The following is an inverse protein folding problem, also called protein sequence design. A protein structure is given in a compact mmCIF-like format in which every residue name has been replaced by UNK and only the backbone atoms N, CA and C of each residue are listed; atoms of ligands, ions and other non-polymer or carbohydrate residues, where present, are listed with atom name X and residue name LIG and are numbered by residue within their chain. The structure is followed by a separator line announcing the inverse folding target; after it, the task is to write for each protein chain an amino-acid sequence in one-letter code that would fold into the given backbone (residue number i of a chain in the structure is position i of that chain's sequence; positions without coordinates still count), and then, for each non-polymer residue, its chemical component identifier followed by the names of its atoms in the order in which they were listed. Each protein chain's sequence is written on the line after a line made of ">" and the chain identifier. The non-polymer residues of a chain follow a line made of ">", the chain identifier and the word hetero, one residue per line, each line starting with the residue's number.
data_IF_215031704328
#
_entry.id   IF_215031704328
#
_cell.length_a   1.000
_cell.length_b   1.000
_cell.length_c   1.000
_cell.angle_alpha   90.00
_cell.angle_beta   90.00
_cell.angle_gamma   90.00
#
_symmetry.space_group_name_H-M   'P 1'
#
loop_
_entity.id
_entity.type
_entity.pdbx_description
1 polymer ?
#
# COMPACT_ATOMS: atom_id res chain seq x y z
N UNK A 1 9.54 3.29 -13.31
CA UNK A 1 10.79 3.94 -13.22
C UNK A 1 11.33 4.40 -12.06
N UNK A 2 10.73 5.22 -11.33
CA UNK A 2 10.68 5.42 -9.99
C UNK A 2 10.98 4.13 -8.62
N UNK A 3 10.34 3.43 -8.43
CA UNK A 3 10.52 2.19 -8.18
C UNK A 3 12.06 1.73 -7.84
N UNK A 4 12.51 1.46 -8.96
CA UNK A 4 13.84 0.87 -9.49
C UNK A 4 14.53 2.04 -9.09
N UNK A 5 14.74 3.15 -9.45
CA UNK A 5 15.48 4.23 -9.33
C UNK A 5 15.78 4.90 -7.07
N UNK A 6 14.79 4.27 -6.92
CA UNK A 6 14.53 4.03 -5.42
C UNK A 6 14.97 2.86 -4.24
N UNK A 7 15.47 2.16 -5.62
CA UNK A 7 15.93 0.42 -5.20
C UNK A 7 14.97 -0.65 -4.51
N UNK A 8 13.53 -0.36 -4.74
CA UNK A 8 12.47 -0.74 -4.17
C UNK A 8 12.43 -2.46 -4.85
N UNK A 9 12.56 -2.98 -3.72
CA UNK A 9 12.35 -4.77 -3.85
C UNK A 9 10.82 -5.16 -4.84
N UNK A 10 11.02 -5.77 -5.69
CA UNK A 10 9.39 -6.44 -6.38
C UNK A 10 8.91 -6.95 -5.85
N UNK A 11 9.46 -8.02 -4.85
CA UNK A 11 9.51 -9.30 -4.26
C UNK A 11 9.04 -10.50 -5.03
N UNK A 12 9.63 -9.73 -6.19
CA UNK A 12 9.02 -11.20 -7.47
C UNK A 12 10.24 -11.03 -8.75
N UNK A 13 10.66 -12.30 -9.34
CA UNK A 13 11.33 -11.92 -10.26
C UNK A 13 10.98 -11.45 -11.47
N UNK A 14 11.89 -10.59 -12.11
CA UNK A 14 11.63 -10.19 -14.11
C UNK A 14 12.21 -11.30 -14.62
N UNK A 15 13.33 -11.25 -14.34
CA UNK A 15 14.17 -12.04 -15.39
C UNK A 15 15.21 -13.12 -14.52
N UNK A 16 15.04 -14.83 -14.90
CA UNK A 16 16.32 -15.52 -14.23
C UNK A 16 16.23 -15.01 -12.32
N UNK A 17 17.20 -14.63 -12.32
CA UNK A 17 17.60 -14.27 -10.92
C UNK A 17 17.36 -12.59 -10.58
N UNK A 18 17.13 -11.94 -11.10
CA UNK A 18 16.59 -10.60 -11.48
C UNK A 18 15.68 -10.24 -11.03
N UNK A 19 15.48 -9.05 -10.25
CA UNK A 19 14.86 -8.46 -9.55
C UNK A 19 14.17 -6.93 -9.94
N UNK A 20 13.26 -6.91 -10.74
CA UNK A 20 13.08 -5.44 -11.28
C UNK A 20 11.89 -5.14 -11.64
N UNK A 21 11.53 -3.46 -11.33
CA UNK A 21 9.89 -3.46 -11.50
C UNK A 21 9.35 -3.27 -13.13
N UNK A 22 8.71 -4.23 -13.75
CA UNK A 22 8.13 -3.77 -14.82
C UNK A 22 6.48 -3.44 -15.20
N UNK A 23 6.13 -2.44 -15.79
CA UNK A 23 4.75 -2.19 -15.70
C UNK A 23 3.39 -3.43 -15.51
N UNK A 24 4.17 -4.13 -15.98
CA UNK A 24 2.73 -5.88 -15.51
C UNK A 24 3.00 -6.01 -13.95
N UNK A 25 3.74 -5.39 -13.37
CA UNK A 25 3.76 -5.20 -11.26
C UNK A 25 2.86 -4.41 -10.85
N UNK A 26 2.01 -3.07 -11.49
CA UNK A 26 1.44 -2.27 -11.11
C UNK A 26 0.04 -2.66 -11.05
N UNK A 27 -0.68 -3.58 -10.37
CA UNK A 27 -1.78 -3.94 -10.33
C UNK A 27 -2.30 -4.30 -9.09
N UNK A 28 -2.02 -3.18 -7.66
CA UNK A 28 -2.69 -3.54 -6.94
C UNK A 28 -3.28 -2.41 -6.31
N UNK A 29 -4.36 -1.13 -6.91
CA UNK A 29 -4.98 -0.68 -6.95
C UNK A 29 -6.13 -0.40 -8.23
N UNK A 30 -5.56 -0.66 -9.68
CA UNK A 30 -5.70 -0.85 -10.39
C UNK A 30 -5.96 -1.97 -11.67
N UNK A 31 -6.88 -1.85 -12.26
CA UNK A 31 -6.74 -3.07 -13.48
C UNK A 31 -6.25 -2.36 -14.69
N UNK A 32 -4.94 -3.80 -14.87
CA UNK A 32 -3.97 -2.91 -16.16
C UNK A 32 -4.42 -3.00 -17.47
N UNK A 33 -6.10 -3.99 -17.44
CA UNK A 33 -6.47 -3.77 -19.29
C UNK A 33 -7.00 -2.65 -19.14
N UNK A 34 -7.91 -2.16 -18.00
CA UNK A 34 -8.28 -0.63 -17.87
C UNK A 34 -7.97 0.35 -18.13
N UNK A 35 -6.62 0.39 -17.33
CA UNK A 35 -5.57 1.46 -18.02
C UNK A 35 -4.80 1.87 -18.73
N UNK A 36 -4.83 0.14 -19.96
CA UNK A 36 -4.66 0.49 -21.22
C UNK A 36 -5.48 1.17 -21.83
N UNK A 37 -6.69 1.11 -21.39
CA UNK A 37 -7.86 1.84 -22.46
C UNK A 37 -7.79 3.47 -21.74
N UNK A 38 -8.07 3.40 -20.49
CA UNK A 38 -8.73 4.91 -20.11
C UNK A 38 -7.31 6.06 -19.32
N UNK A 39 -6.23 4.90 -19.10
CA UNK A 39 -5.34 5.68 -18.17
C UNK A 39 -5.43 5.51 -17.41
N UNK A 40 -4.51 6.29 -16.00
CA UNK A 40 -5.09 6.74 -15.00
C UNK A 40 -5.02 8.28 -14.58
N UNK A 41 -5.66 8.63 -13.32
CA UNK A 41 -5.75 10.07 -12.88
C UNK A 41 -4.67 9.54 -11.89
N UNK A 42 -4.11 11.23 -11.08
CA UNK A 42 -3.52 11.32 -10.16
C UNK A 42 -3.58 10.65 -8.97
N UNK A 43 -4.76 10.46 -8.19
CA UNK A 43 -5.43 9.65 -7.35
C UNK A 43 -5.33 8.32 -7.44
N UNK A 44 -5.15 7.36 -8.91
CA UNK A 44 -4.60 6.34 -9.47
C UNK A 44 -2.96 6.30 -8.81
N UNK A 45 -2.73 7.73 -9.57
CA UNK A 45 -0.97 7.49 -9.17
C UNK A 45 -1.01 7.17 -7.91
N UNK A 46 -1.03 7.86 -6.96
CA UNK A 46 -0.80 7.90 -5.84
C UNK A 46 -1.05 6.32 -4.57
N UNK A 47 -2.38 6.38 -5.18
CA UNK A 47 -2.76 4.52 -4.45
C UNK A 47 -1.62 2.94 -5.36
N UNK A 48 -1.27 3.49 -6.61
CA UNK A 48 -0.01 2.84 -6.92
C UNK A 48 1.36 3.11 -6.43
N UNK A 49 1.33 4.28 -6.00
CA UNK A 49 2.73 4.24 -5.24
C UNK A 49 2.32 3.97 -3.82
N UNK A 50 1.60 3.92 -3.49
CA UNK A 50 1.34 3.85 -1.16
C UNK A 50 1.64 2.44 -1.54
N UNK A 51 0.83 1.53 -2.37
CA UNK A 51 0.66 0.24 -2.14
C UNK A 51 2.20 -0.55 -2.84
N UNK A 52 2.86 -0.41 -3.27
CA UNK A 52 4.54 -0.63 -3.29
C UNK A 52 5.07 0.37 -1.94
N UNK A 53 4.71 0.68 -0.67
CA UNK A 53 5.42 1.20 -0.17
C UNK A 53 6.36 2.39 -0.04
N UNK A 54 5.83 3.15 -1.18
CA UNK A 54 6.22 4.71 -1.24
C UNK A 54 5.71 5.70 -0.04
N UNK A 55 6.62 6.38 0.52
CA UNK A 55 5.91 7.80 0.57
C UNK A 55 5.75 8.22 -0.25
N UNK A 56 4.44 9.27 -0.49
CA UNK A 56 3.71 9.96 -1.20
C UNK A 56 3.40 11.68 -0.89
N UNK A 57 4.17 12.43 -1.21
CA UNK A 57 3.94 14.17 -0.85
C UNK A 57 3.21 14.18 -1.94
N UNK A 58 1.58 15.01 -2.41
CA UNK A 58 1.06 15.42 -3.38
C UNK A 58 0.79 16.25 -3.66
N UNK A 59 0.22 16.93 -4.58
CA UNK A 59 -0.34 18.30 -4.50
C UNK A 59 -1.18 18.38 -5.85
N UNK A 60 -2.64 18.54 -5.63
CA UNK A 60 -3.24 19.15 -6.70
C UNK A 60 -2.97 20.95 -7.60
N UNK A 61 -2.82 21.27 -8.79
CA UNK A 61 -2.24 22.93 -9.15
C UNK A 61 -3.90 23.58 -9.07
N UNK A 62 -4.49 23.22 -8.06
CA UNK A 62 -5.53 24.39 -7.88
C UNK A 62 -5.48 25.50 -7.81
N UNK A 63 -6.27 26.60 -7.35
CA UNK A 63 -6.06 27.79 -7.31
C UNK A 63 -5.43 28.61 -5.78
N UNK A 64 -4.86 27.39 -4.88
CA UNK A 64 -4.23 27.78 -3.77
C UNK A 64 -2.65 27.43 -3.65
N UNK A 65 -2.66 27.08 -4.79
CA UNK A 65 -1.29 26.26 -4.90
C UNK A 65 -0.33 27.29 -6.03
N UNK A 66 1.04 27.64 -5.21
CA UNK A 66 1.56 28.92 -6.22
C UNK A 66 2.53 28.20 -6.94
N UNK A 67 3.16 29.02 -7.79
CA UNK A 67 4.05 28.31 -8.98
C UNK A 67 5.40 28.47 -8.35
N UNK A 68 4.98 29.28 -7.00
CA UNK A 68 7.08 29.73 -5.98
C UNK A 68 6.98 28.31 -5.17
N UNK A 69 5.31 27.64 -4.62
CA UNK A 69 6.16 26.39 -3.83
C UNK A 69 6.31 25.27 -5.12
N UNK A 70 6.19 25.40 -5.94
CA UNK A 70 6.23 23.85 -7.21
C UNK A 70 7.48 24.38 -7.66
N UNK A 71 8.12 25.31 -7.26
CA UNK A 71 9.39 25.87 -7.62
C UNK A 71 10.92 25.30 -6.51
N UNK A 72 9.90 25.28 -5.11
CA UNK A 72 10.98 25.19 -4.12
C UNK A 72 10.71 22.71 -4.10
N UNK A 73 9.65 22.60 -4.59
CA UNK A 73 9.53 21.23 -4.74
C UNK A 73 10.35 20.91 -5.82
N UNK A 74 10.02 21.29 -7.17
CA UNK A 74 11.59 21.06 -7.80
C UNK A 74 12.79 21.35 -7.79
N UNK A 75 13.26 21.96 -6.85
CA UNK A 75 14.62 22.44 -6.23
C UNK A 75 14.96 21.71 -4.60
N UNK A 76 13.96 21.34 -4.44
CA UNK A 76 14.32 19.70 -3.33
C UNK A 76 14.32 18.66 -4.15
N UNK A 77 13.49 18.31 -5.37
CA UNK A 77 13.35 16.75 -5.97
C UNK A 77 14.86 17.20 -6.80
N UNK A 78 15.22 17.98 -7.51
CA UNK A 78 16.37 18.23 -8.77
C UNK A 78 17.55 18.52 -8.07
N UNK A 79 18.03 19.30 -7.35
CA UNK A 79 19.03 19.65 -6.84
C UNK A 79 19.71 19.05 -5.48
N UNK A 80 20.97 18.15 -5.87
CA UNK A 80 21.49 17.20 -4.97
C UNK A 80 22.16 19.11 -3.79
N UNK A 81 21.70 18.59 -2.37
CA UNK A 81 22.14 19.28 -1.39
C UNK A 81 23.04 19.36 -1.04
N UNK A 82 24.54 19.88 -1.55
CA UNK A 82 25.72 20.39 -0.84
C UNK A 82 25.48 20.62 0.21
N UNK A 83 26.08 19.69 1.41
CA UNK A 83 26.42 20.14 2.38
C UNK A 83 27.86 20.82 2.47
N UNK A 84 27.90 22.35 2.70
CA UNK A 84 28.70 23.10 2.90
C UNK A 84 29.53 22.49 3.91
N UNK A 85 31.09 22.19 3.71
CA UNK A 85 32.12 21.69 4.15
C UNK A 85 32.26 23.01 5.40
N UNK A 86 31.21 22.91 6.35
CA UNK A 86 31.79 23.60 7.85
C UNK A 86 31.96 22.74 8.65
N UNK A 87 33.32 22.81 9.03
CA UNK A 87 34.11 21.93 9.92
C UNK A 87 34.55 20.40 10.11
N UNK A 88 35.70 20.36 10.02
CA UNK A 88 36.46 19.17 10.37
C UNK A 88 36.66 18.87 11.91
N UNK A 89 35.37 18.02 11.73
CA UNK A 89 35.36 17.46 13.23
C UNK A 89 35.39 15.79 12.82
N UNK A 90 35.89 15.07 13.40
CA UNK A 90 35.80 13.88 13.02
C UNK A 90 34.67 13.21 13.43
N UNK A 91 33.94 13.11 11.65
CA UNK A 91 32.74 12.17 11.77
C UNK A 91 33.01 10.42 11.61
N UNK A 92 32.53 9.84 12.57
CA UNK A 92 32.79 8.79 12.71
C UNK A 92 31.81 8.21 11.45
N UNK A 93 32.05 7.86 10.24
CA UNK A 93 31.65 6.99 9.48
C UNK A 93 30.08 6.33 9.61
N UNK A 94 29.11 7.21 9.73
CA UNK A 94 27.86 7.03 9.33
C UNK A 94 27.26 8.27 8.01
N UNK A 95 26.90 7.42 7.51
CA UNK A 95 26.71 8.11 5.96
C UNK A 95 25.53 8.97 6.09
N UNK A 96 25.56 10.15 5.81
CA UNK A 96 24.39 11.34 6.22
C UNK A 96 23.62 11.30 4.58
N UNK A 97 22.86 10.12 4.57
CA UNK A 97 21.63 9.51 3.30
C UNK A 97 20.40 10.34 3.21
N UNK A 98 21.22 11.76 2.77
CA UNK A 98 20.06 12.44 1.71
C UNK A 98 19.15 11.22 1.29
N UNK A 99 17.68 11.61 1.61
CA UNK A 99 16.70 10.50 0.66
C UNK A 99 16.56 11.21 -0.35
N UNK A 100 16.40 9.78 -1.26
CA UNK A 100 16.68 10.31 -2.66
C UNK A 100 14.65 10.49 -2.70
N UNK A 101 14.31 11.50 -3.55
CA UNK A 101 13.14 11.80 -3.99
C UNK A 101 13.41 11.96 -5.19
N UNK A 102 11.70 11.43 -5.91
CA UNK A 102 11.84 11.21 -7.25
C UNK A 102 10.22 12.49 -7.79
N UNK A 103 10.55 13.54 -8.03
CA UNK A 103 8.90 14.37 -8.42
C UNK A 103 8.74 13.69 -10.00
N UNK A 104 7.22 13.68 -10.08
CA UNK A 104 6.28 13.03 -10.88
C UNK A 104 5.49 14.06 -11.37
N UNK A 105 5.29 13.95 -12.70
CA UNK A 105 3.75 15.56 -12.78
C UNK A 105 3.36 14.71 -13.41
N UNK A 106 2.11 15.15 -13.09
CA UNK A 106 0.67 14.86 -14.37
C UNK A 106 0.48 15.82 -15.00
N UNK A 107 0.70 16.15 -16.05
CA UNK A 107 0.42 17.56 -17.07
C UNK A 107 -0.80 17.45 -18.31
N UNK A 108 -0.79 18.43 -18.72
CA UNK A 108 -1.74 18.51 -20.33
C UNK A 108 -0.81 18.70 -21.46
N UNK A 109 -0.34 17.79 -22.16
CA UNK A 109 0.39 18.24 -23.38
C UNK A 109 -0.25 19.17 -24.46
N UNK A 110 -1.32 19.44 -24.30
CA UNK A 110 -1.72 20.75 -24.75
C UNK A 110 -1.36 22.27 -24.86
N UNK A 111 -0.99 21.81 -23.26
CA UNK A 111 -0.58 23.45 -22.69
C UNK A 111 1.13 23.67 -23.08
N UNK A 112 1.35 22.25 -23.56
CA UNK A 112 3.13 22.24 -24.63
C UNK A 112 2.97 22.40 -25.60
N UNK A 113 1.72 22.87 -26.31
CA UNK A 113 1.83 22.42 -27.90
C UNK A 113 2.07 21.10 -28.44
N UNK A 114 2.15 20.13 -27.44
CA UNK A 114 2.40 19.08 -27.80
C UNK A 114 0.80 18.07 -27.74
N UNK A 115 1.30 17.18 -29.03
CA UNK A 115 0.23 15.97 -29.43
C UNK A 115 -0.31 15.26 -28.22
N UNK A 116 -1.46 15.11 -27.76
CA UNK A 116 -2.30 14.47 -26.66
C UNK A 116 -3.10 15.48 -25.95
N UNK A 117 -2.81 14.89 -24.60
CA UNK A 117 -3.58 15.79 -23.42
C UNK A 117 -2.93 15.04 -22.43
N UNK A 118 -3.65 14.04 -21.18
CA UNK A 118 -2.90 13.53 -20.35
C UNK A 118 -2.06 13.23 -20.03
N UNK A 119 -0.97 13.29 -19.52
CA UNK A 119 0.56 13.08 -19.42
C UNK A 119 1.27 12.39 -18.20
N UNK A 120 2.06 11.85 -17.73
CA UNK A 120 2.90 11.59 -16.23
C UNK A 120 4.07 11.53 -16.72
N UNK A 121 5.05 12.29 -16.53
CA UNK A 121 6.43 11.96 -16.46
C UNK A 121 7.59 12.41 -15.26
N UNK A 122 8.20 11.75 -14.88
CA UNK A 122 9.41 12.43 -14.03
C UNK A 122 10.07 13.90 -14.39
N UNK A 123 10.20 14.92 -13.42
CA UNK A 123 11.21 15.87 -13.74
C UNK A 123 12.76 14.99 -12.63
N UNK A 124 13.50 15.27 -13.89
CA UNK A 124 14.85 14.94 -13.86
C UNK A 124 16.33 16.06 -13.23
N UNK A 125 16.13 17.11 -14.07
CA UNK A 125 17.00 17.91 -13.45
C UNK A 125 16.37 19.30 -12.96
N UNK A 126 16.97 20.72 -13.05
CA UNK A 126 16.02 21.95 -12.65
C UNK A 126 17.53 22.64 -13.25
N UNK A 127 17.49 23.79 -14.00
CA UNK A 127 18.03 24.68 -14.26
C UNK A 127 17.42 26.08 -13.94
N UNK A 128 19.08 26.37 -12.57
CA UNK A 128 18.24 27.79 -12.13
C UNK A 128 18.41 28.77 -12.72
N UNK A 129 19.03 28.83 -13.84
CA UNK A 129 19.82 29.96 -15.08
C UNK A 129 18.29 30.14 -16.08
N UNK A 130 18.17 29.39 -16.41
CA UNK A 130 17.16 29.41 -17.41
C UNK A 130 15.43 29.20 -16.84
N UNK A 131 15.61 29.14 -15.83
CA UNK A 131 14.07 28.45 -15.05
C UNK A 131 13.44 27.71 -16.00
N UNK A 132 14.26 26.15 -16.16
CA UNK A 132 13.96 25.07 -16.98
C UNK A 132 13.95 23.70 -16.35
N UNK A 133 13.20 23.04 -16.70
CA UNK A 133 13.04 21.50 -15.70
C UNK A 133 13.61 20.76 -16.95
N UNK A 134 13.74 19.68 -16.59
CA UNK A 134 14.65 18.49 -17.45
C UNK A 134 13.03 17.21 -17.43
N UNK A 135 12.56 17.26 -18.28
CA UNK A 135 10.69 15.99 -18.32
C UNK A 135 11.54 14.67 -19.17
N UNK A 136 11.73 13.21 -18.11
CA UNK A 136 11.50 11.96 -18.76
C UNK A 136 10.55 11.62 -19.45
N UNK A 137 10.30 12.46 -20.73
CA UNK A 137 9.32 11.99 -21.53
C UNK A 137 8.74 9.81 -21.36
N UNK A 138 7.63 10.10 -20.75
CA UNK A 138 7.67 8.39 -20.92
C UNK A 138 7.25 8.17 -22.40
N UNK A 139 6.98 8.78 -23.13
CA UNK A 139 5.98 8.25 -24.34
C UNK A 139 7.11 8.53 -25.25
N UNK A 140 8.45 7.93 -25.42
CA UNK A 140 9.69 7.67 -26.12
C UNK A 140 9.59 7.40 -27.61
N UNK A 141 8.61 7.03 -27.86
CA UNK A 141 8.00 6.97 -29.18
C UNK A 141 7.13 8.48 -29.82
N UNK A 142 7.25 9.17 -29.34
CA UNK A 142 6.72 10.69 -29.76
C UNK A 142 7.63 11.25 -29.57
N UNK A 143 8.11 11.44 -27.88
CA UNK A 143 8.84 12.93 -27.44
C UNK A 143 10.06 11.91 -26.86
N UNK A 144 11.32 12.82 -27.07
CA UNK A 144 12.21 12.34 -25.84
C UNK A 144 12.20 13.06 -24.94
N UNK A 145 13.59 12.96 -24.00
CA UNK A 145 13.98 13.86 -22.97
C UNK A 145 13.86 15.51 -23.79
N UNK A 146 13.36 15.92 -22.57
CA UNK A 146 12.88 17.42 -22.98
C UNK A 146 13.18 18.37 -22.43
N UNK A 147 13.84 19.93 -22.09
CA UNK A 147 13.73 20.98 -21.13
C UNK A 147 12.26 21.17 -21.26
N UNK A 148 11.67 22.03 -20.60
CA UNK A 148 10.53 23.31 -20.56
C UNK A 148 10.56 24.17 -19.61
N UNK A 149 10.55 25.49 -20.21
CA UNK A 149 10.04 26.41 -18.86
C UNK A 149 9.43 25.92 -17.67
N UNK A 150 9.66 25.73 -16.47
CA UNK A 150 9.15 25.89 -14.77
C UNK A 150 7.87 26.26 -14.96
N UNK A 151 7.86 28.08 -15.41
CA UNK A 151 6.29 28.05 -15.00
C UNK A 151 5.14 27.42 -16.39
N UNK A 152 5.86 27.22 -17.31
CA UNK A 152 5.03 26.37 -18.48
C UNK A 152 4.40 25.01 -18.19
N UNK A 153 5.60 24.71 -17.60
CA UNK A 153 4.92 22.74 -16.47
C UNK A 153 3.67 23.21 -15.55
N UNK A 154 4.05 24.20 -15.10
CA UNK A 154 3.02 24.70 -13.35
C UNK A 154 1.91 25.20 -14.22
N UNK A 155 1.55 26.02 -15.31
CA UNK A 155 0.48 25.95 -16.00
C UNK A 155 -0.13 24.84 -16.83
N UNK A 156 0.65 23.82 -17.13
CA UNK A 156 0.03 22.63 -17.99
C UNK A 156 -0.75 21.54 -16.74
N UNK A 157 -0.72 21.76 -15.57
CA UNK A 157 -0.95 21.20 -14.08
C UNK A 157 -2.11 21.53 -13.67
N UNK A 158 -2.38 22.64 -14.39
CA UNK A 158 -3.80 23.73 -14.22
C UNK A 158 -4.72 22.88 -14.65
N UNK A 159 -5.17 22.68 -15.92
CA UNK A 159 -6.02 22.05 -16.47
C UNK A 159 -6.81 20.64 -16.32
N UNK A 160 -8.19 20.90 -16.29
CA UNK A 160 -8.80 19.78 -15.43
C UNK A 160 -8.47 18.67 -16.05
N UNK A 161 -8.46 16.96 -15.55
CA UNK A 161 -8.18 15.75 -16.10
C UNK A 161 -9.85 15.46 -16.23
N UNK A 162 -10.19 15.27 -17.25
CA UNK A 162 -11.72 14.46 -17.67
C UNK A 162 -12.07 13.61 -17.05
N UNK A 163 -11.29 12.63 -16.50
CA UNK A 163 -12.03 11.00 -16.07
C UNK A 163 -11.93 11.83 -14.29
N UNK A 164 -11.34 12.34 -13.67
CA UNK A 164 -11.08 12.91 -12.39
C UNK A 164 -12.58 14.31 -12.52
N UNK A 165 -12.81 14.93 -13.05
CA UNK A 165 -13.50 16.43 -12.95
C UNK A 165 -12.06 17.37 -11.79
N UNK A 166 -10.76 16.94 -11.68
CA UNK A 166 -9.92 17.72 -10.99
C UNK A 166 -9.05 18.32 -11.58
N UNK A 167 -8.22 18.93 -11.05
CA UNK A 167 -6.86 19.72 -11.97
C UNK A 167 -5.90 18.75 -12.30
N UNK A 168 -5.09 18.18 -12.69
CA UNK A 168 -3.69 17.81 -12.67
C UNK A 168 -2.66 18.32 -11.59
N UNK A 169 -1.40 17.55 -11.73
CA UNK A 169 -0.49 18.16 -10.37
C UNK A 169 0.47 17.61 -10.31
N UNK A 170 1.47 16.94 -9.30
CA UNK A 170 2.51 16.31 -8.78
C UNK A 170 1.92 15.43 -7.32
N UNK A 171 3.65 14.38 -7.42
CA UNK A 171 3.23 13.46 -6.85
C UNK A 171 5.13 13.26 -6.51
N UNK A 172 5.77 13.52 -4.99
CA UNK A 172 6.62 13.42 -4.94
C UNK A 172 7.14 12.19 -4.10
N UNK A 173 8.00 11.41 -4.67
CA UNK A 173 8.03 9.90 -4.10
C UNK A 173 9.47 9.68 -3.33
N UNK A 174 9.26 9.08 -2.10
CA UNK A 174 10.76 8.73 -1.08
C UNK A 174 10.37 7.60 -0.80
N UNK A 175 11.34 6.80 -0.60
CA UNK A 175 11.52 5.29 0.12
C UNK A 175 12.31 5.39 1.12
N UNK A 176 12.21 4.43 2.23
CA UNK A 176 12.71 4.55 3.62
C UNK A 176 12.88 2.85 3.61
N UNK A 177 14.18 1.94 3.74
CA UNK A 177 14.71 0.78 3.45
C UNK A 177 14.50 0.36 5.20
N UNK A 178 13.56 -0.41 5.50
CA UNK A 178 13.77 -1.04 6.71
C UNK A 178 14.69 -0.78 7.50
N UNK A 179 16.14 -1.02 7.27
CA UNK A 179 17.03 -1.11 7.86
C UNK A 179 17.81 -0.03 8.39
N UNK A 180 16.59 1.69 8.38
CA UNK A 180 16.92 2.85 8.80
C UNK A 180 15.93 3.07 9.28
N UNK A 181 14.45 2.56 9.72
CA UNK A 181 13.68 2.58 10.15
C UNK A 181 13.73 2.53 12.02
N UNK A 182 15.35 1.71 12.00
CA UNK A 182 15.13 1.57 14.05
C UNK A 182 16.35 3.03 15.07
N UNK A 183 16.29 4.46 14.27
CA UNK A 183 17.19 5.52 14.59
C UNK A 183 16.08 6.23 14.40
N UNK A 184 15.01 6.51 13.54
CA UNK A 184 14.09 7.35 13.23
C UNK A 184 12.64 7.62 14.42
N UNK A 185 12.68 6.21 14.68
CA UNK A 185 11.31 6.27 16.17
C UNK A 185 12.30 6.58 17.40
N UNK A 186 13.65 6.67 17.68
CA UNK A 186 13.71 7.43 18.94
C UNK A 186 13.42 9.34 18.99
N UNK A 187 13.69 10.08 17.95
CA UNK A 187 14.08 11.26 17.70
C UNK A 187 12.27 11.94 18.25
N UNK A 188 11.52 10.99 18.05
CA UNK A 188 10.15 11.64 17.98
C UNK A 188 9.12 11.17 19.52
N UNK A 189 9.75 11.25 20.30
CA UNK A 189 9.90 10.98 21.74
C UNK A 189 10.27 12.25 22.26
N UNK A 190 11.08 12.71 22.11
CA UNK A 190 11.86 13.26 22.58
C UNK A 190 11.58 15.08 23.19
N UNK A 191 10.26 15.32 22.11
CA UNK A 191 9.92 16.64 22.12
C UNK A 191 8.26 16.89 22.53
N UNK A 192 7.86 16.39 23.88
CA UNK A 192 6.82 16.92 24.28
C UNK A 192 6.80 17.46 25.12
N UNK A 193 7.03 18.37 25.45
CA UNK A 193 7.05 19.22 26.99
C UNK A 193 6.35 21.27 26.00
N UNK A 194 5.76 21.71 26.19
CA UNK A 194 5.70 22.97 25.90
C UNK A 194 4.76 23.19 25.11
N UNK A 195 3.76 23.96 25.31
CA UNK A 195 2.82 25.47 25.13
C UNK A 195 1.72 24.96 23.57
N UNK A 196 0.64 25.07 24.11
CA UNK A 196 -0.18 26.00 23.01
C UNK A 196 -0.17 27.24 22.66
N UNK A 197 -0.43 26.57 20.48
CA UNK A 197 -1.52 27.91 20.33
C UNK A 197 -1.51 27.61 18.81
N UNK A 198 -3.02 27.58 18.38
CA UNK A 198 -3.40 28.10 17.00
C UNK A 198 -3.02 27.22 15.61
N UNK A 199 -4.13 27.14 15.03
CA UNK A 199 -4.63 26.34 13.50
C UNK A 199 -3.80 26.66 12.65
N UNK A 200 -3.17 25.47 11.22
CA UNK A 200 -3.29 25.47 10.21
C UNK A 200 -2.87 23.89 9.48
N UNK A 201 -3.40 23.60 8.35
CA UNK A 201 -3.98 23.05 8.05
C UNK A 201 -3.23 21.37 7.77
N UNK A 202 -4.00 20.35 8.58
CA UNK A 202 -3.63 18.92 8.32
C UNK A 202 -2.32 18.06 7.91
N UNK A 203 -1.43 18.05 9.20
CA UNK A 203 -0.05 17.42 9.11
C UNK A 203 -0.56 15.74 8.27
N UNK A 204 0.25 15.90 7.03
CA UNK A 204 0.04 14.72 6.74
C UNK A 204 1.74 13.96 6.22
N UNK A 205 2.15 14.01 7.59
CA UNK A 205 3.21 13.81 7.78
C UNK A 205 3.99 12.36 8.50
N UNK A 206 3.38 11.69 8.05
CA UNK A 206 2.92 10.10 8.47
C UNK A 206 4.00 9.61 7.48
N UNK A 207 5.00 9.63 7.41
CA UNK A 207 6.29 8.77 6.64
C UNK A 207 5.42 7.29 6.63
N UNK A 208 4.63 7.24 5.18
CA UNK A 208 4.69 5.49 5.18
C UNK A 208 5.43 5.14 5.04
N UNK A 209 5.31 3.98 6.43
CA UNK A 209 6.59 3.21 6.62
C UNK A 209 5.51 2.10 6.51
N UNK A 210 5.34 1.52 6.04
CA UNK A 210 4.13 0.36 4.89
C UNK A 210 5.13 -0.46 4.94
N UNK A 211 5.74 -1.78 5.30
CA UNK A 211 6.56 -2.77 4.29
C UNK A 211 6.22 -3.30 3.29
N UNK A 212 6.52 -3.40 2.27
CA UNK A 212 5.73 -4.15 1.44
C UNK A 212 5.31 -5.52 1.99
N UNK A 213 4.07 -6.15 2.14
CA UNK A 213 3.28 -7.11 2.27
C UNK A 213 4.32 -8.23 2.08
N UNK A 214 4.81 -9.21 3.05
CA UNK A 214 5.70 -10.13 3.14
C UNK A 214 5.22 -11.35 3.18
N UNK A 215 3.52 -11.66 3.38
CA UNK A 215 2.15 -12.29 3.05
C UNK A 215 2.02 -12.40 2.10
N UNK A 216 1.50 -11.17 1.09
CA UNK A 216 0.83 -11.48 -0.29
C UNK A 216 0.88 -10.24 -0.75
N UNK A 217 0.96 -10.27 -1.94
CA UNK A 217 0.27 -9.49 -3.40
C UNK A 217 -0.78 -9.39 -3.38
N UNK A 218 -1.16 -8.40 -3.33
CA UNK A 218 -3.39 -8.03 -4.28
C UNK A 218 -2.93 -7.90 -5.53
N UNK A 219 -3.69 -8.44 -6.02
CA UNK A 219 -4.08 -7.92 -7.69
C UNK A 219 -5.72 -7.39 -7.53
N UNK A 220 -6.00 -6.16 -8.13
CA UNK A 220 -7.19 -5.27 -8.46
C UNK A 220 -7.72 -5.88 -9.65
N UNK A 221 -7.59 -6.75 -10.82
CA UNK A 221 -7.99 -7.51 -11.86
C UNK A 221 -9.37 -8.46 -10.85
N UNK A 222 -9.13 -8.69 -9.94
CA UNK A 222 -10.68 -9.10 -8.67
C UNK A 222 -11.27 -7.70 -8.04
N UNK A 223 -11.31 -6.60 -8.83
CA UNK A 223 -12.28 -5.19 -8.22
C UNK A 223 -13.20 -5.74 -8.13
N UNK A 224 -14.37 -6.61 -8.96
CA UNK A 224 -15.49 -6.77 -8.88
C UNK A 224 -16.01 -7.42 -7.35
N UNK A 225 -15.14 -8.27 -7.09
CA UNK A 225 -15.56 -9.09 -5.96
C UNK A 225 -15.00 -9.03 -4.83
N UNK A 226 -14.00 -7.65 -4.77
CA UNK A 226 -13.98 -6.66 -3.40
C UNK A 226 -14.89 -5.79 -3.31
N UNK A 227 -16.04 -5.32 -4.60
CA UNK A 227 -16.96 -4.71 -4.39
C UNK A 227 -18.43 -5.29 -3.55
N UNK A 228 -18.40 -6.94 -4.18
CA UNK A 228 -19.42 -7.51 -3.89
C UNK A 228 -18.91 -8.06 -2.19
N UNK A 229 -18.03 -7.98 -2.13
CA UNK A 229 -17.42 -7.89 -0.21
C UNK A 229 -17.67 -6.93 0.34
N UNK A 230 -17.60 -6.08 -0.24
CA UNK A 230 -17.36 -4.59 0.91
C UNK A 230 -19.39 -4.47 0.64
N UNK A 231 -19.99 -4.57 0.10
CA UNK A 231 -21.49 -4.68 -0.30
C UNK A 231 -21.79 -5.61 1.07
N UNK A 232 -21.47 -6.91 0.92
CA UNK A 232 -22.02 -7.85 2.07
C UNK A 232 -21.59 -7.28 3.74
N UNK A 233 -20.19 -6.68 3.63
CA UNK A 233 -19.77 -6.60 5.17
C UNK A 233 -20.58 -4.91 5.36
N UNK A 234 -20.71 -4.50 4.46
CA UNK A 234 -22.08 -3.19 4.82
C UNK A 234 -23.20 -3.67 5.09
N UNK A 235 -23.86 -4.15 4.48
CA UNK A 235 -25.11 -4.93 4.85
C UNK A 235 -25.05 -5.43 6.40
N UNK A 236 -24.07 -6.04 6.53
CA UNK A 236 -24.04 -6.68 8.03
C UNK A 236 -23.66 -5.80 9.08
N UNK A 237 -23.17 -4.31 8.76
CA UNK A 237 -23.44 -3.70 9.89
C UNK A 237 -24.63 -2.80 9.72
N UNK A 238 -25.09 -2.77 8.70
CA UNK A 238 -26.59 -2.31 8.67
C UNK A 238 -27.52 -2.80 9.50
N UNK A 239 -27.74 -4.48 9.33
CA UNK A 239 -28.72 -5.62 9.82
C UNK A 239 -28.31 -6.16 11.03
N UNK A 240 -26.86 -6.04 11.30
CA UNK A 240 -26.78 -7.10 12.50
C UNK A 240 -25.73 -6.43 13.90
N UNK A 241 -24.36 -5.48 12.82
CA UNK A 241 -23.43 -5.37 13.93
C UNK A 241 -23.26 -3.77 13.90
N UNK A 242 -23.80 -2.80 14.03
CA UNK A 242 -24.18 -1.65 13.93
C UNK A 242 -23.45 -0.85 14.51
N UNK A 243 -22.99 -1.78 16.29
CA UNK A 243 -22.07 -0.79 17.01
C UNK A 243 -21.18 -1.91 17.34
N UNK A 244 -21.15 -3.68 16.94
CA UNK A 244 -20.17 -4.35 16.99
C UNK A 244 -19.18 -5.30 15.79
N UNK A 245 -18.37 -5.72 16.15
CA UNK A 245 -17.29 -6.55 15.47
C UNK A 245 -18.09 -7.33 14.55
N UNK A 246 -17.30 -7.61 13.34
CA UNK A 246 -18.11 -8.39 12.20
C UNK A 246 -17.57 -9.49 12.64
N UNK A 247 -18.29 -11.14 13.10
CA UNK A 247 -17.39 -12.07 13.23
C UNK A 247 -16.49 -12.85 12.35
N UNK A 248 -15.35 -13.58 12.96
CA UNK A 248 -14.65 -14.42 12.07
C UNK A 248 -15.34 -15.67 11.39
N UNK A 249 -16.67 -15.52 11.98
CA UNK A 249 -17.66 -16.72 11.15
C UNK A 249 -18.31 -16.22 10.17
N UNK A 250 -18.38 -15.09 10.11
CA UNK A 250 -19.28 -14.31 8.90
C UNK A 250 -18.66 -14.16 7.50
N UNK A 251 -17.12 -13.59 8.10
CA UNK A 251 -16.21 -13.30 7.12
C UNK A 251 -15.95 -15.15 5.84
N UNK A 252 -15.73 -16.14 6.95
CA UNK A 252 -15.73 -17.46 6.43
C UNK A 252 -16.61 -17.77 5.90
N UNK A 253 -17.99 -17.59 6.11
CA UNK A 253 -19.32 -17.84 5.48
C UNK A 253 -19.52 -17.27 4.04
N UNK A 254 -19.21 -15.99 3.87
CA UNK A 254 -18.63 -15.32 2.54
C UNK A 254 -17.69 -16.37 1.63
N UNK A 255 -16.47 -16.27 2.24
CA UNK A 255 -15.83 -16.57 1.25
C UNK A 255 -15.52 -18.16 1.29
N UNK A 256 -16.37 -18.67 2.00
CA UNK A 256 -16.28 -20.25 1.93
C UNK A 256 -17.49 -20.91 1.24
N UNK A 257 -18.95 -19.89 0.85
CA UNK A 257 -20.06 -20.11 0.28
C UNK A 257 -20.00 -20.53 -1.33
N UNK A 258 -20.57 -21.94 -1.73
CA UNK A 258 -20.79 -22.61 -2.98
C UNK A 258 -21.35 -21.80 -4.42
N UNK A 259 -22.31 -20.69 -3.50
CA UNK A 259 -23.40 -20.53 -4.04
C UNK A 259 -23.03 -19.27 -5.43
N UNK A 260 -21.45 -18.39 -5.54
CA UNK A 260 -21.34 -17.28 -5.91
C UNK A 260 -20.31 -17.53 -7.23
N UNK A 261 -20.45 -18.91 -7.71
CA UNK A 261 -19.16 -19.51 -8.87
C UNK A 261 -17.82 -19.86 -8.10
N UNK A 262 -16.69 -19.90 -8.69
CA UNK A 262 -15.27 -20.20 -7.76
C UNK A 262 -14.81 -18.56 -7.43
N UNK A 263 -16.10 -17.87 -6.65
CA UNK A 263 -15.20 -16.64 -5.78
C UNK A 263 -14.09 -17.34 -4.73
N UNK A 264 -13.42 -17.30 -4.91
CA UNK A 264 -11.72 -17.87 -3.67
C UNK A 264 -11.03 -16.94 -3.29
N UNK A 265 -10.53 -16.87 -1.99
CA UNK A 265 -9.80 -16.28 -1.59
C UNK A 265 -8.27 -15.88 -2.06
N UNK A 266 -8.28 -17.48 -2.39
CA UNK A 266 -6.38 -17.02 -2.85
C UNK A 266 -6.47 -16.99 -4.33
N UNK A 267 -7.86 -16.21 -4.94
CA UNK A 267 -7.30 -15.58 -6.13
C UNK A 267 -6.99 -14.25 -6.16
N UNK A 268 -7.21 -13.44 -5.04
CA UNK A 268 -6.98 -11.96 -4.64
C UNK A 268 -5.53 -11.93 -3.93
N UNK A 269 -4.91 -12.95 -3.93
CA UNK A 269 -3.54 -13.12 -2.99
C UNK A 269 -2.53 -13.66 -3.84
N UNK A 270 -1.05 -12.99 -3.80
CA UNK A 270 0.00 -13.90 -4.93
C UNK A 270 0.84 -14.24 -4.00
N UNK A 271 1.36 -15.13 -3.95
CA UNK A 271 2.55 -15.48 -3.32
C UNK A 271 3.94 -14.65 -3.06
N UNK A 272 4.38 -14.36 -2.43
CA UNK A 272 6.05 -13.16 -2.14
C UNK A 272 7.05 -14.16 -1.73
N UNK A 273 8.06 -13.20 -2.75
CA UNK A 273 9.29 -14.28 -2.41
C UNK A 273 9.76 -14.31 -1.34
N UNK A 274 10.66 -14.93 -0.61
CA UNK A 274 11.35 -14.47 0.82
C UNK A 274 12.96 -14.47 0.67
N UNK A 275 13.51 -13.40 1.45
CA UNK A 275 15.09 -12.79 0.44
C UNK A 275 16.44 -13.16 1.48
N UNK A 276 15.89 -13.69 2.80
CA UNK A 276 16.76 -13.91 3.79
C UNK A 276 15.94 -14.98 5.25
N UNK A 277 16.97 -15.49 5.96
CA UNK A 277 16.67 -16.23 7.25
C UNK A 277 16.10 -15.48 8.24
N UNK A 278 16.16 -14.27 8.12
CA UNK A 278 15.76 -13.10 9.11
C UNK A 278 14.01 -13.20 8.66
N UNK A 279 13.98 -12.70 7.41
CA UNK A 279 12.27 -12.55 6.68
C UNK A 279 11.84 -14.32 7.11
N UNK A 280 12.43 -15.42 6.95
CA UNK A 280 11.72 -16.35 7.05
C UNK A 280 11.38 -16.68 8.84
N UNK A 281 12.43 -15.77 9.52
CA UNK A 281 11.77 -16.39 10.99
C UNK A 281 10.95 -15.36 11.45
N UNK A 282 10.73 -14.22 10.52
CA UNK A 282 9.33 -12.71 10.98
C UNK A 282 8.21 -14.15 10.28
N UNK A 283 8.41 -14.59 9.29
CA UNK A 283 7.25 -15.10 8.70
C UNK A 283 6.81 -16.20 9.80
N UNK A 284 7.55 -16.96 10.52
CA UNK A 284 7.62 -18.01 11.35
C UNK A 284 6.61 -17.57 12.33
N UNK A 285 6.97 -16.18 12.65
CA UNK A 285 6.93 -16.00 14.18
C UNK A 285 5.04 -15.41 13.52
N UNK A 286 5.10 -14.71 12.74
CA UNK A 286 3.36 -13.92 12.16
C UNK A 286 2.85 -15.18 12.10
N UNK A 287 3.16 -16.27 11.49
CA UNK A 287 2.49 -17.74 11.06
C UNK A 287 1.65 -18.17 12.98
N UNK A 288 2.57 -18.04 13.17
CA UNK A 288 2.22 -18.65 14.93
C UNK A 288 1.24 -17.48 15.65
N UNK A 289 1.42 -16.40 15.36
CA UNK A 289 0.48 -15.30 16.14
C UNK A 289 -0.59 -15.46 15.35
N UNK A 290 -0.85 -15.44 14.19
CA UNK A 290 -1.76 -15.92 13.86
C UNK A 290 -2.96 -17.08 13.96
N UNK A 291 -2.20 -18.04 14.12
CA UNK A 291 -2.51 -19.19 14.57
C UNK A 291 -2.98 -19.45 15.79
N UNK A 292 -2.65 -18.04 16.75
CA UNK A 292 -2.81 -18.28 18.50
C UNK A 292 -4.22 -17.25 18.33
N UNK A 293 -3.92 -15.96 17.77
CA UNK A 293 -4.98 -15.30 17.53
C UNK A 293 -6.62 -15.66 17.04
N UNK A 294 -6.49 -16.53 15.89
CA UNK A 294 -7.44 -17.31 15.16
C UNK A 294 -8.04 -18.27 16.46
N UNK A 295 -7.27 -19.10 17.26
CA UNK A 295 -7.45 -20.36 18.00
C UNK A 295 -8.78 -18.87 19.12
N UNK A 296 -7.86 -18.07 19.25
CA UNK A 296 -8.40 -17.36 20.63
C UNK A 296 -10.14 -16.84 20.17
N UNK A 297 -9.90 -16.56 18.72
CA UNK A 297 -11.04 -15.40 18.24
C UNK A 297 -12.50 -17.09 18.20
N UNK A 298 -11.99 -18.54 17.75
CA UNK A 298 -12.43 -19.29 17.96
C UNK A 298 -13.29 -19.83 19.26
N UNK A 299 -12.61 -19.81 19.98
CA UNK A 299 -12.79 -20.15 21.10
C UNK A 299 -13.92 -19.14 22.19
N UNK A 300 -13.75 -17.61 22.15
CA UNK A 300 -14.45 -16.61 21.78
C UNK A 300 -15.82 -16.69 21.74
N UNK A 301 -16.14 -17.55 20.76
CA UNK A 301 -17.20 -17.69 20.01
C UNK A 301 -18.12 -18.49 20.42
N UNK A 302 -17.92 -19.85 21.43
CA UNK A 302 -18.08 -20.67 21.98
C UNK A 302 -18.98 -20.50 23.23
N UNK A 303 -20.39 -20.18 23.52
CA UNK A 303 -20.92 -19.44 24.66
C UNK A 303 -20.77 -20.79 25.67
N UNK A 304 -20.68 -20.56 27.28
CA UNK A 304 -20.50 -21.42 28.30
C UNK A 304 -21.71 -22.35 28.45
N UNK A 305 -22.46 -22.34 27.74
CA UNK A 305 -24.15 -22.70 28.10
C UNK A 305 -24.23 -24.41 27.33
N UNK A 306 -23.19 -24.96 27.53
CA UNK A 306 -23.67 -26.40 27.47
C UNK A 306 -22.78 -27.27 28.09
N UNK A 307 -22.56 -27.00 29.52
CA UNK A 307 -22.33 -28.16 30.61
C UNK A 307 -23.81 -29.07 30.48
N UNK A 308 -24.15 -30.32 29.97
CA UNK A 308 -25.33 -30.95 30.03
C UNK A 308 -25.00 -31.93 28.69
N UNK A 309 -24.31 -32.85 28.56
CA UNK A 309 -24.80 -34.04 28.63
C UNK A 309 -23.64 -34.75 28.16
N UNK A 310 -22.75 -36.10 28.37
CA UNK A 310 -22.30 -37.07 27.90
C UNK A 310 -22.99 -37.89 26.92
N UNK A 311 -22.66 -38.05 25.15
CA UNK A 311 -22.88 -38.38 24.10
C UNK A 311 -21.72 -38.86 23.34
N UNK A 312 -20.65 -40.31 23.61
CA UNK A 312 -20.21 -40.00 22.63
C UNK A 312 -21.31 -41.19 21.84
N UNK A 313 -21.64 -40.41 20.55
CA UNK A 313 -21.38 -40.79 19.15
C UNK A 313 -22.29 -39.79 18.39
N UNK A 314 -21.37 -39.37 17.57
CA UNK A 314 -22.12 -38.51 16.58
C UNK A 314 -20.60 -38.41 15.23
N UNK A 315 -19.72 -39.65 14.95
CA UNK A 315 -19.94 -39.61 13.21
C UNK A 315 -20.58 -40.20 12.70
N UNK A 316 -20.55 -39.42 11.01
CA UNK A 316 -21.15 -39.39 10.13
C UNK A 316 -22.59 -38.88 10.37
N UNK A 317 -23.02 -38.00 9.90
CA UNK A 317 -23.70 -37.36 8.53
C UNK A 317 -23.95 -35.77 8.26
N UNK A 318 -23.73 -35.57 7.14
CA UNK A 318 -23.80 -34.05 6.76
C UNK A 318 -22.47 -33.31 6.41
N UNK A 319 -22.58 -33.01 4.95
CA UNK A 319 -21.74 -32.02 4.30
C UNK A 319 -21.42 -31.02 5.72
N UNK A 320 -20.05 -31.25 5.65
CA UNK A 320 -19.34 -29.80 6.07
C UNK A 320 -18.91 -29.13 5.35
N UNK A 321 -18.50 -27.59 5.54
CA UNK A 321 -18.28 -26.88 4.83
C UNK A 321 -16.87 -26.45 5.52
N UNK A 322 -16.85 -27.47 5.55
CA UNK A 322 -14.66 -28.09 6.12
C UNK A 322 -13.60 -28.34 4.69
N UNK A 323 -14.35 -28.90 3.76
CA UNK A 323 -13.39 -29.44 2.67
C UNK A 323 -13.14 -28.60 1.56
N UNK A 324 -14.26 -27.38 1.78
CA UNK A 324 -13.55 -26.17 0.36
C UNK A 324 -12.50 -25.37 0.71
N UNK A 325 -12.25 -25.47 1.81
CA UNK A 325 -10.81 -24.32 2.50
C UNK A 325 -9.65 -24.70 2.65
N UNK A 326 -9.51 -26.50 2.59
CA UNK A 326 -8.69 -27.17 2.97
C UNK A 326 -7.90 -27.89 1.84
N UNK A 327 -7.78 -26.63 0.83
CA UNK A 327 -6.62 -27.28 -0.17
C UNK A 327 -5.15 -27.06 0.71
N UNK A 328 -4.82 -28.26 0.80
CA UNK A 328 -3.24 -28.40 1.17
C UNK A 328 -2.61 -27.73 1.17
N UNK A 329 -1.61 -27.54 2.47
CA UNK A 329 -0.16 -25.94 2.14
C UNK A 329 0.27 -26.35 0.98
N UNK A 330 0.00 -25.71 0.16
CA UNK A 330 1.23 -25.41 -0.90
C UNK A 330 2.84 -25.81 -0.20
N UNK A 331 3.40 -26.47 -0.49
CA UNK A 331 4.72 -26.70 -0.11
C UNK A 331 5.55 -25.08 -0.34
N UNK A 332 6.08 -24.47 0.74
CA UNK A 332 6.94 -23.91 0.45
C UNK A 332 8.00 -24.06 -0.29
N UNK A 333 8.57 -23.88 -1.36
CA UNK A 333 9.79 -24.15 -1.84
C UNK A 333 10.64 -23.00 -0.75
N UNK A 334 12.10 -23.48 -1.09
CA UNK A 334 12.62 -22.64 0.42
C UNK A 334 12.82 -20.97 -0.10
N UNK A 335 12.30 -20.30 -0.84
CA UNK A 335 12.28 -18.85 -0.93
C UNK A 335 10.50 -18.22 -1.55
N UNK A 336 9.86 -19.16 -1.27
CA UNK A 336 8.67 -18.85 -1.94
C UNK A 336 7.36 -19.05 -1.03
N UNK A 337 6.86 -17.46 0.39
CA UNK A 337 6.04 -17.75 0.71
C UNK A 337 4.17 -18.18 0.19
N UNK A 338 4.36 -19.33 0.42
CA UNK A 338 2.48 -19.44 0.30
C UNK A 338 2.02 -18.71 1.25
N UNK A 339 0.96 -18.32 1.32
CA UNK A 339 -0.07 -18.02 2.82
C UNK A 339 -1.29 -18.69 2.16
N UNK A 340 -2.20 -19.57 3.37
CA UNK A 340 -2.81 -20.84 3.37
C UNK A 340 -4.91 -19.52 3.18
N UNK A 341 -5.01 -20.72 2.94
CA UNK A 341 -6.67 -20.17 2.84
C UNK A 341 -7.35 -19.46 4.37
N UNK A 342 -7.09 -20.16 5.34
CA UNK A 342 -7.19 -19.91 6.51
C UNK A 342 -6.46 -18.84 7.08
N UNK A 343 -5.07 -18.60 6.74
CA UNK A 343 -4.26 -17.34 7.16
C UNK A 343 -5.13 -15.91 6.55
N UNK A 344 -5.37 -16.40 5.12
CA UNK A 344 -5.79 -15.52 4.55
C UNK A 344 -7.32 -14.53 4.65
N UNK A 345 -8.14 -15.96 5.08
CA UNK A 345 -9.52 -15.47 5.57
C UNK A 345 -9.57 -14.87 6.84
N UNK A 346 -8.20 -14.93 8.00
CA UNK A 346 -8.21 -14.48 9.33
C UNK A 346 -7.66 -12.68 8.82
N UNK A 347 -6.48 -12.69 7.65
CA UNK A 347 -6.33 -11.13 7.70
C UNK A 347 -7.61 -10.84 6.99
N UNK A 348 -8.52 -10.82 6.56
CA UNK A 348 -9.45 -10.55 5.62
C UNK A 348 -10.57 -10.30 6.97
N UNK A 349 -10.39 -10.73 7.98
CA UNK A 349 -11.40 -10.78 9.06
C UNK A 349 -10.55 -9.45 10.19
N UNK A 350 -9.35 -9.59 10.37
CA UNK A 350 -8.78 -8.37 11.04
C UNK A 350 -8.68 -7.31 9.98
N UNK A 351 -8.78 -7.33 8.66
CA UNK A 351 -8.75 -5.99 8.27
C UNK A 351 -10.63 -5.63 7.97
N UNK A 352 -11.62 -6.28 8.69
CA UNK A 352 -12.72 -5.94 8.83
C UNK A 352 -13.28 -4.60 10.11
N UNK A 353 -11.80 -4.92 11.21
CA UNK A 353 -11.73 -3.95 12.13
C UNK A 353 -11.30 -2.79 12.39
N UNK A 354 -12.10 -1.62 13.27
CA UNK A 354 -11.74 -0.53 13.19
C UNK A 354 -9.92 -0.38 13.34
N UNK A 355 -9.23 0.24 12.96
CA UNK A 355 -7.69 0.74 12.97
C UNK A 355 -7.55 0.33 14.80
N UNK A 356 -7.92 1.02 15.60
CA UNK A 356 -7.93 1.38 16.90
C UNK A 356 -8.02 -0.18 17.46
N UNK A 357 -9.32 -0.51 17.01
CA UNK A 357 -9.62 -2.35 17.82
C UNK A 357 -8.74 -3.38 16.87
N UNK A 358 -8.53 -2.84 15.70
CA UNK A 358 -7.15 -3.48 14.97
C UNK A 358 -5.88 -3.60 15.93
N UNK A 359 -5.15 -2.58 16.41
CA UNK A 359 -3.86 -2.26 16.79
C UNK A 359 -3.94 -2.83 18.27
N UNK A 360 -4.90 -2.48 19.01
CA UNK A 360 -5.25 -2.98 20.48
C UNK A 360 -5.24 -4.41 20.44
N UNK A 361 -6.29 -5.09 19.85
CA UNK A 361 -6.22 -6.60 19.87
C UNK A 361 -5.06 -7.27 19.55
N UNK A 362 -3.95 -6.92 18.31
CA UNK A 362 -3.05 -7.41 18.11
C UNK A 362 -1.69 -7.05 19.39
N UNK A 363 -1.85 -5.92 19.29
CA UNK A 363 -0.74 -5.15 20.15
C UNK A 363 -0.82 -6.08 21.45
N UNK A 364 -2.11 -5.86 22.78
CA UNK A 364 -2.02 -6.57 24.03
C UNK A 364 -2.76 -8.12 23.79
N UNK A 365 -2.28 -8.37 22.45
CA UNK A 365 -2.73 -10.30 22.56
C UNK A 365 -1.15 -10.80 23.20
N UNK A 366 -1.57 -11.67 24.41
CA UNK A 366 -0.47 -12.37 25.31
C UNK A 366 0.22 -13.53 23.96
N UNK A 367 1.57 -13.43 23.62
CA UNK A 367 1.78 -14.09 22.92
C UNK A 367 3.64 -13.79 22.72
N UNK A 368 4.42 -14.78 22.84
CA UNK A 368 5.73 -14.67 22.51
C UNK A 368 6.50 -13.83 21.00
N UNK A 369 5.26 -13.23 20.45
CA UNK A 369 5.81 -12.85 19.02
C UNK A 369 6.17 -11.27 19.35
N UNK A 370 7.27 -11.04 18.50
CA UNK A 370 7.75 -9.89 18.91
C UNK A 370 6.83 -9.03 17.87
N UNK A 371 7.32 -7.52 18.31
CA UNK A 371 6.62 -6.18 17.75
C UNK A 371 6.81 -6.28 16.69
N UNK A 372 7.63 -6.47 16.03
CA UNK A 372 8.16 -6.37 14.63
C UNK A 372 6.99 -7.30 13.75
N UNK A 373 6.70 -8.24 14.08
CA UNK A 373 5.60 -9.61 13.58
C UNK A 373 4.12 -9.14 14.14
N UNK A 374 4.07 -8.34 15.46
CA UNK A 374 2.54 -7.64 15.41
C UNK A 374 2.16 -6.76 14.78
N UNK A 375 3.14 -5.55 14.27
CA UNK A 375 3.26 -4.29 13.25
C UNK A 375 3.17 -5.04 12.00
N UNK A 376 4.02 -6.14 11.78
CA UNK A 376 3.38 -6.68 10.02
C UNK A 376 2.34 -7.01 10.13
N UNK A 377 1.61 -8.09 10.92
CA UNK A 377 0.03 -8.19 10.58
C UNK A 377 -0.69 -7.04 10.79
N UNK A 378 -0.82 -5.89 11.20
CA UNK A 378 -1.43 -5.15 11.61
C UNK A 378 -1.17 -4.09 9.67
N UNK A 379 -0.42 -4.08 9.24
CA UNK A 379 0.25 -3.67 8.15
C UNK A 379 -0.71 -4.20 7.07
N UNK A 380 -0.42 -5.32 6.97
CA UNK A 380 -1.05 -6.86 5.96
C UNK A 380 -2.78 -6.61 6.09
N UNK A 381 -3.54 -6.19 7.39
CA UNK A 381 -4.64 -6.11 6.90
C UNK A 381 -5.20 -4.65 6.92
N UNK A 382 -4.52 -3.82 7.23
CA UNK A 382 -4.36 -2.45 6.99
C UNK A 382 -4.38 -2.11 5.80
N UNK A 383 -3.56 -2.92 4.85
CA UNK A 383 -3.56 -3.42 2.89
C UNK A 383 -4.62 -3.95 2.35
N UNK A 384 -5.11 -5.03 3.11
CA UNK A 384 -6.61 -5.48 2.51
C UNK A 384 -7.78 -4.55 2.88
N UNK A 385 -7.58 -3.86 3.90
CA UNK A 385 -9.04 -3.06 4.34
C UNK A 385 -8.87 -1.63 3.05
N UNK A 386 -7.73 -1.29 3.34
CA UNK A 386 -7.67 -0.20 2.37
C UNK A 386 -7.65 -0.46 0.73
N UNK A 387 -7.18 -1.83 0.65
CA UNK A 387 -7.70 -2.25 -0.73
C UNK A 387 -9.47 -2.36 -1.04
N UNK A 388 -10.13 -2.95 -0.05
CA UNK A 388 -11.62 -3.19 -0.58
C UNK A 388 -12.54 -1.41 -0.09
N UNK A 389 -12.12 -0.79 0.61
CA UNK A 389 -12.57 0.84 0.59
C UNK A 389 -12.32 1.68 -0.83
N UNK A 390 -10.97 1.34 -1.25
CA UNK A 390 -10.80 2.00 -2.53
C UNK A 390 -11.72 1.16 -3.70
N UNK A 391 -12.39 -0.16 -3.66
CA UNK A 391 -13.11 -0.89 -4.61
C UNK A 391 -13.92 -0.50 -5.27
N UNK A 392 -14.67 0.80 -4.57
CA UNK A 392 -15.80 1.12 -5.81
C UNK A 392 -14.96 2.60 -6.22
N UNK A 393 -14.19 2.93 -5.87
CA UNK A 393 -13.73 4.36 -6.20
C UNK A 393 -12.39 3.79 -7.58
N UNK A 394 -12.04 3.05 -7.59
CA UNK A 394 -11.04 2.46 -8.44
C UNK A 394 -12.20 2.28 -10.02
N UNK A 395 -11.84 2.84 -11.02
CA UNK A 395 -12.48 3.03 -12.66
C UNK A 395 -14.22 3.03 -12.71
N UNK A 396 -14.84 3.89 -11.97
CA UNK A 396 -16.16 4.34 -12.16
C UNK A 396 -15.80 5.27 -13.45
N UNK A 397 -16.95 4.99 -14.51
CA UNK A 397 -16.90 6.44 -14.83
C UNK A 397 -17.17 7.75 -15.01
#
# INVERSE_FOLDING_TARGET
>A
MTLNALAVDPGQQWKGVWRWYTESMLNCCVDLEEIKKDGITLRDFQCLAHCQGLSVESRYCDETFSLNEFRRVVERACIEQSVEEEDELEHNGEDENQLLECLIVSYSRKTLGQTGDGHFSPLAAYDKESDSVLILDTARFKYGAHWTKLPLIYEAMKPLDKSSGKPRGYALLSFVPEHKTDNIAIDTMATTHGDNKSSGPTNTNQLSTQPASILFRSKMNQKGRRQLYKEYIKSLREETYEQGDIPYSAVRSYWCKDTHGPISVWEIIVPTRLHNEKEKELLRQIRRLLAELKDRTMNEAIPESIEGNNDNNRRKEGCTAYDLCDNAPVRSTNHTAYVSAEETLYLIYLATLSEERRYNYIMNFESEASDIARKQIITEADMIASAIKVSDQLTSL
#
